data_IF_909482128327
#
_entry.id   IF_909482128327
#
_cell.length_a   1.000
_cell.length_b   1.000
_cell.length_c   1.000
_cell.angle_alpha   90.00
_cell.angle_beta   90.00
_cell.angle_gamma   90.00
#
_symmetry.space_group_name_H-M   'P 1'
#
loop_
_entity.id
_entity.type
_entity.pdbx_description
1 polymer ?
#
# COMPACT_ATOMS: atom_id res chain seq x y z
N UNK A 1 -11.10 -12.39 33.60
CA UNK A 1 -11.57 -11.93 32.29
C UNK A 1 -10.38 -12.21 32.03
N UNK A 2 -10.33 -12.14 30.02
CA UNK A 2 -9.17 -12.37 29.36
C UNK A 2 -8.15 -11.13 29.04
N UNK A 3 -7.34 -11.42 29.31
CA UNK A 3 -6.43 -10.39 28.48
C UNK A 3 -6.28 -10.14 27.20
N UNK A 4 -6.48 -8.89 26.45
CA UNK A 4 -6.22 -8.58 25.15
C UNK A 4 -4.35 -8.12 25.25
N UNK A 5 -3.82 -8.80 24.28
CA UNK A 5 -2.73 -8.08 24.26
C UNK A 5 -2.51 -7.44 22.73
N UNK A 6 -2.01 -5.93 22.56
CA UNK A 6 -1.73 -5.44 21.41
C UNK A 6 -0.77 -6.04 20.67
N UNK A 7 -1.01 -6.31 18.88
CA UNK A 7 -0.16 -6.51 18.20
C UNK A 7 1.39 -5.64 17.88
N UNK A 8 2.16 -5.30 17.91
CA UNK A 8 2.90 -4.08 17.61
C UNK A 8 3.26 -3.92 16.47
N UNK A 9 3.62 -2.61 16.03
CA UNK A 9 4.02 -2.29 14.36
C UNK A 9 5.20 -3.08 13.73
N UNK A 10 6.03 -3.98 14.72
CA UNK A 10 6.91 -4.65 13.87
C UNK A 10 6.45 -6.09 13.45
N UNK A 11 5.30 -6.33 14.11
CA UNK A 11 4.94 -8.03 14.00
C UNK A 11 4.90 -8.33 12.93
N UNK A 12 5.23 -9.31 12.32
CA UNK A 12 5.00 -9.71 10.83
C UNK A 12 3.83 -10.09 10.72
N UNK A 13 2.48 -10.23 11.58
CA UNK A 13 1.19 -9.97 10.94
C UNK A 13 1.10 -8.74 10.24
N UNK A 14 1.50 -7.67 10.70
CA UNK A 14 0.95 -6.19 10.15
C UNK A 14 1.98 -6.10 8.93
N UNK A 15 2.61 -7.39 8.45
CA UNK A 15 3.17 -6.97 7.00
C UNK A 15 1.87 -7.85 5.88
N UNK A 16 1.65 -7.35 4.78
CA UNK A 16 1.32 -7.62 3.69
C UNK A 16 2.46 -7.96 2.73
N UNK A 17 2.31 -9.02 1.93
CA UNK A 17 3.09 -9.85 0.68
C UNK A 17 2.28 -9.77 -0.06
N UNK A 18 2.77 -9.33 -1.54
CA UNK A 18 1.78 -9.38 -2.53
C UNK A 18 2.34 -9.70 -3.82
N UNK A 19 2.53 -11.23 -4.48
CA UNK A 19 3.09 -11.45 -5.70
C UNK A 19 2.67 -10.78 -6.53
N UNK A 20 3.52 -10.24 -7.67
CA UNK A 20 3.15 -9.50 -8.65
C UNK A 20 3.89 -10.42 -10.09
N UNK A 21 2.85 -11.57 -10.38
CA UNK A 21 3.35 -11.70 -11.76
C UNK A 21 3.32 -10.89 -12.93
N UNK A 22 5.23 -11.03 -13.42
CA UNK A 22 5.24 -10.22 -14.85
C UNK A 22 5.93 -11.41 -15.92
N UNK A 23 4.94 -11.00 -17.05
CA UNK A 23 5.45 -11.21 -18.21
C UNK A 23 7.18 -11.15 -18.38
N UNK A 24 7.67 -11.85 -19.24
CA UNK A 24 9.19 -12.93 -19.51
C UNK A 24 10.37 -12.76 -18.09
N UNK A 25 9.24 -12.46 -16.98
CA UNK A 25 10.08 -12.76 -15.34
C UNK A 25 9.77 -14.14 -15.43
N UNK A 26 11.21 -14.54 -14.58
CA UNK A 26 11.06 -16.62 -14.18
C UNK A 26 10.26 -16.61 -12.28
N UNK A 27 10.74 -15.41 -12.01
CA UNK A 27 10.13 -14.88 -10.87
C UNK A 27 9.30 -13.87 -10.60
N UNK A 28 8.21 -13.40 -9.71
CA UNK A 28 7.58 -12.66 -9.34
C UNK A 28 8.29 -11.58 -8.68
N UNK A 29 7.48 -9.87 -8.80
CA UNK A 29 8.20 -9.46 -8.49
C UNK A 29 7.31 -9.69 -6.78
N UNK A 30 8.05 -8.77 -5.72
CA UNK A 30 7.47 -8.58 -4.81
C UNK A 30 7.21 -7.25 -4.17
N UNK A 31 5.97 -7.41 -3.72
CA UNK A 31 5.49 -5.89 -2.67
C UNK A 31 5.47 -6.24 -1.58
N UNK A 32 6.27 -6.05 -0.73
CA UNK A 32 5.86 -5.88 0.97
C UNK A 32 5.76 -4.79 1.65
N UNK A 33 4.78 -4.65 2.49
CA UNK A 33 4.77 -3.40 3.03
C UNK A 33 3.73 -3.94 4.49
N UNK A 34 4.25 -2.50 5.06
CA UNK A 34 3.19 -2.74 6.65
C UNK A 34 1.43 -2.60 5.72
N UNK A 35 0.80 -2.99 6.55
CA UNK A 35 -0.85 -3.15 6.47
C UNK A 35 -0.98 -1.35 6.50
N UNK A 36 -2.04 -0.80 6.25
CA UNK A 36 -2.33 0.91 5.39
C UNK A 36 -2.13 1.04 7.24
N UNK A 37 -2.87 0.39 7.81
CA UNK A 37 -3.32 1.10 9.86
C UNK A 37 -1.94 1.67 10.37
N UNK A 38 -0.94 0.56 10.14
CA UNK A 38 0.55 0.30 10.72
C UNK A 38 1.53 1.13 10.50
N UNK A 39 1.18 1.92 9.57
CA UNK A 39 1.80 2.65 8.84
C UNK A 39 2.30 3.81 9.95
N UNK A 40 3.67 4.87 9.94
CA UNK A 40 3.55 5.66 10.47
C UNK A 40 2.67 6.89 9.82
N UNK A 41 2.03 7.31 11.27
CA UNK A 41 1.41 8.84 11.03
C UNK A 41 1.18 10.09 10.26
N UNK A 42 3.19 10.26 10.24
CA UNK A 42 3.25 11.41 9.44
C UNK A 42 3.12 10.74 7.77
N UNK A 43 3.68 9.32 7.51
CA UNK A 43 3.51 9.23 5.86
C UNK A 43 1.96 8.84 5.58
N UNK A 44 0.96 8.74 6.29
CA UNK A 44 -0.40 8.84 6.18
C UNK A 44 -0.76 10.41 6.26
N UNK A 45 -0.14 11.39 6.50
CA UNK A 45 -0.70 12.47 6.64
C UNK A 45 0.21 13.09 5.29
N UNK A 46 1.64 13.05 5.22
CA UNK A 46 2.08 13.18 3.82
C UNK A 46 1.00 12.75 2.66
N UNK A 47 1.24 11.72 2.68
CA UNK A 47 0.13 10.60 1.22
C UNK A 47 -1.17 11.70 1.72
N UNK A 48 -1.83 11.91 2.36
CA UNK A 48 -3.18 13.46 2.40
C UNK A 48 -2.93 14.47 1.79
N UNK A 49 -1.88 15.05 1.89
CA UNK A 49 -1.36 16.24 1.73
C UNK A 49 -0.95 16.30 -0.11
N UNK A 50 0.10 14.60 -0.21
CA UNK A 50 0.41 14.74 -1.93
C UNK A 50 -1.48 14.73 -2.24
N UNK A 51 -2.08 13.76 -1.89
CA UNK A 51 -3.85 13.19 -2.98
C UNK A 51 -4.40 14.60 -2.85
N UNK A 52 -4.61 16.01 -2.02
CA UNK A 52 -5.20 17.03 -1.76
C UNK A 52 -4.56 17.66 -2.66
N UNK A 53 -3.25 17.81 -2.84
CA UNK A 53 -2.66 18.81 -4.15
C UNK A 53 -2.35 18.14 -4.97
N UNK A 54 -2.69 16.82 -5.55
CA UNK A 54 -3.11 16.38 -6.48
C UNK A 54 -5.03 16.70 -7.73
N UNK A 55 -5.22 17.39 -6.49
CA UNK A 55 -7.08 16.86 -7.26
C UNK A 55 -6.63 18.63 -7.31
N UNK A 56 -7.66 18.85 -8.32
CA UNK A 56 -7.94 20.13 -8.91
C UNK A 56 -8.94 21.12 -8.12
N UNK A 57 -8.79 21.82 -7.76
CA UNK A 57 -9.92 22.40 -6.20
C UNK A 57 -11.06 23.48 -7.24
N UNK A 58 -11.11 23.39 -8.45
CA UNK A 58 -12.39 23.87 -9.36
C UNK A 58 -13.12 22.72 -9.69
N UNK A 59 -12.72 21.36 -10.25
CA UNK A 59 -13.72 20.29 -10.45
C UNK A 59 -13.73 19.49 -9.48
N UNK A 60 -12.63 19.26 -8.58
CA UNK A 60 -12.85 17.90 -7.52
C UNK A 60 -12.11 16.41 -7.95
N UNK A 61 -11.50 17.39 -9.42
CA UNK A 61 -10.78 15.83 -10.13
C UNK A 61 -9.40 15.78 -10.30
N UNK A 62 -8.86 14.81 -10.23
CA UNK A 62 -6.77 14.32 -10.35
C UNK A 62 -6.95 15.06 -11.38
N UNK A 63 -5.78 15.55 -12.03
CA UNK A 63 -5.39 16.68 -13.06
C UNK A 63 -5.70 15.50 -14.58
N UNK A 64 -6.02 16.27 -15.61
CA UNK A 64 -6.56 15.73 -16.73
C UNK A 64 -5.30 14.45 -16.82
N UNK A 65 -5.44 12.79 -17.25
CA UNK A 65 -4.94 11.52 -17.46
C UNK A 65 -4.94 10.85 -16.22
N UNK A 66 -4.90 11.07 -14.90
CA UNK A 66 -3.93 10.41 -14.72
C UNK A 66 -5.52 9.60 -13.93
N UNK A 67 -5.82 8.61 -13.28
CA UNK A 67 -6.58 7.82 -12.92
C UNK A 67 -6.16 7.62 -11.14
N UNK A 68 -7.35 7.80 -10.29
CA UNK A 68 -7.10 7.86 -8.85
C UNK A 68 -6.12 6.79 -8.55
N UNK A 69 -6.28 5.38 -9.02
CA UNK A 69 -4.96 4.22 -8.61
C UNK A 69 -3.23 4.26 -9.30
N UNK A 70 -3.69 5.18 -9.81
CA UNK A 70 -1.66 5.60 -10.24
C UNK A 70 -1.43 6.45 -9.28
N UNK A 71 -2.04 7.51 -9.12
CA UNK A 71 -1.43 8.70 -7.78
C UNK A 71 -1.54 7.86 -6.73
N UNK A 72 -2.45 6.80 -6.78
CA UNK A 72 -2.72 6.17 -4.99
C UNK A 72 -1.62 5.74 -5.08
N UNK A 73 -1.19 4.38 -5.73
CA UNK A 73 -0.14 3.62 -5.46
C UNK A 73 1.31 3.92 -6.13
N UNK A 74 1.67 4.93 -7.01
CA UNK A 74 2.83 5.73 -7.20
C UNK A 74 3.58 6.04 -6.20
N UNK A 75 2.85 6.68 -5.05
CA UNK A 75 3.46 7.67 -4.29
C UNK A 75 3.91 6.92 -2.82
N UNK A 76 3.75 5.82 -2.67
CA UNK A 76 3.51 4.83 -2.08
C UNK A 76 4.70 3.64 -2.68
N UNK A 77 5.20 3.14 -3.73
CA UNK A 77 6.29 2.68 -4.30
C UNK A 77 7.24 3.38 -4.71
N UNK A 78 7.28 5.01 -4.04
CA UNK A 78 8.32 5.87 -4.38
C UNK A 78 8.92 5.94 -2.60
N UNK A 79 8.19 6.06 -2.16
CA UNK A 79 8.27 6.17 -0.24
C UNK A 79 8.42 5.42 0.62
N UNK A 80 7.51 4.12 0.16
CA UNK A 80 8.16 2.85 0.44
C UNK A 80 9.44 2.29 0.16
N UNK A 81 10.59 2.08 1.28
CA UNK A 81 11.92 1.79 0.38
C UNK A 81 11.45 0.42 0.34
N UNK A 82 10.91 0.41 -1.18
CA UNK A 82 11.10 -1.79 -1.56
C UNK A 82 12.44 -1.74 -2.64
N UNK A 83 12.45 -3.28 -2.28
CA UNK A 83 13.45 -3.49 -3.33
C UNK A 83 13.09 -3.31 -4.90
N UNK A 84 12.08 -3.90 -5.46
CA UNK A 84 11.66 -3.66 -6.50
C UNK A 84 10.97 -2.56 -6.85
N UNK A 85 11.10 -1.53 -6.29
CA UNK A 85 10.17 -0.69 -6.87
C UNK A 85 9.86 0.58 -8.13
N UNK A 86 11.45 0.14 -8.55
CA UNK A 86 11.19 0.87 -10.01
C UNK A 86 10.62 -0.16 -10.94
N UNK A 87 10.65 -1.51 -10.50
CA UNK A 87 10.04 -2.60 -11.41
C UNK A 87 8.63 -2.32 -11.50
N UNK A 88 7.91 -2.57 -10.42
CA UNK A 88 6.75 -2.38 -9.50
C UNK A 88 5.91 -0.78 -10.30
N UNK A 89 6.55 0.29 -10.46
CA UNK A 89 6.03 1.71 -11.09
C UNK A 89 5.54 1.09 -12.79
N UNK A 90 6.57 0.22 -13.08
CA UNK A 90 6.56 -0.58 -14.66
C UNK A 90 5.16 -0.52 -14.97
N UNK A 91 4.72 -1.57 -14.44
CA UNK A 91 3.33 -2.42 -14.46
C UNK A 91 2.38 -1.39 -15.46
N UNK A 92 1.16 -2.17 -15.81
CA UNK A 92 0.57 -0.89 -16.17
C UNK A 92 -0.72 -0.56 -15.43
N UNK A 93 -1.59 0.34 -15.89
CA UNK A 93 -2.31 0.78 -15.07
C UNK A 93 -3.52 0.12 -14.44
N UNK A 94 -3.81 -1.09 -15.26
CA UNK A 94 -4.44 -2.15 -14.30
C UNK A 94 -4.06 -2.91 -13.30
N UNK A 95 -2.84 -3.27 -12.71
CA UNK A 95 -1.55 -3.99 -12.35
C UNK A 95 -1.70 -3.14 -11.54
N UNK A 96 -1.42 -2.20 -11.28
CA UNK A 96 -1.36 -0.92 -10.09
C UNK A 96 -2.56 -0.78 -9.28
N UNK A 97 -3.64 -0.82 -9.77
CA UNK A 97 -4.85 -0.46 -9.06
C UNK A 97 -5.07 -1.98 -8.34
N UNK A 98 -4.85 -3.07 -9.30
CA UNK A 98 -5.07 -4.37 -8.75
C UNK A 98 -4.19 -3.71 -7.45
N UNK A 99 -2.90 -3.93 -7.53
CA UNK A 99 -1.97 -3.92 -6.25
C UNK A 99 -2.56 -3.08 -5.28
N UNK A 100 -2.66 -1.63 -5.53
CA UNK A 100 -3.16 -0.91 -4.20
C UNK A 100 -5.11 -1.50 -3.85
N UNK A 101 -5.84 -1.93 -4.51
CA UNK A 101 -6.52 -2.81 -4.13
C UNK A 101 -6.67 -3.89 -3.25
N UNK A 102 -5.91 -4.57 -3.73
CA UNK A 102 -5.42 -5.77 -2.80
C UNK A 102 -4.61 -5.68 -1.46
N UNK A 103 -3.79 -4.93 -1.35
CA UNK A 103 -3.27 -3.77 -0.71
C UNK A 103 -4.14 -3.11 0.83
N UNK A 104 -5.20 -2.67 0.08
CA UNK A 104 -6.17 -2.05 0.98
C UNK A 104 -7.06 -3.08 1.99
N UNK A 105 -7.46 -3.71 0.74
CA UNK A 105 -8.30 -4.84 1.84
C UNK A 105 -7.83 -6.44 2.30
N UNK A 106 -6.44 -6.55 2.28
CA UNK A 106 -5.49 -6.91 3.47
C UNK A 106 -4.91 -6.38 4.45
N UNK A 107 -5.48 -4.91 4.38
CA UNK A 107 -4.94 -3.95 5.77
C UNK A 107 -6.42 -3.96 6.55
N UNK A 108 -7.46 -4.50 6.11
CA UNK A 108 -8.90 -4.37 6.61
C UNK A 108 -8.78 -5.64 7.39
N UNK A 109 -8.16 -6.57 7.34
CA UNK A 109 -8.58 -8.12 7.73
C UNK A 109 -8.44 -7.70 9.47
N UNK A 110 -9.09 -8.37 9.97
CA UNK A 110 -8.93 -8.40 11.49
C UNK A 110 -7.59 -9.37 11.78
N UNK A 111 -6.56 -8.95 12.37
CA UNK A 111 -5.49 -9.60 12.60
C UNK A 111 -5.65 -10.44 13.88
N UNK A 112 -6.68 -11.19 14.61
CA UNK A 112 -6.95 -11.96 15.84
C UNK A 112 -6.67 -11.50 16.95
N UNK A 113 -6.23 -12.13 18.28
CA UNK A 113 -5.54 -11.99 19.21
C UNK A 113 -4.02 -12.32 18.91
N UNK A 114 -3.06 -11.51 19.91
CA UNK A 114 -1.72 -12.19 19.74
C UNK A 114 -1.58 -12.40 21.07
N UNK A 115 -1.28 -14.03 20.87
CA UNK A 115 -0.94 -15.17 21.52
C UNK A 115 0.12 -15.17 22.45
N UNK A 116 0.28 -14.85 23.69
CA UNK A 116 1.62 -14.86 24.31
C UNK A 116 2.53 -16.08 24.10
N UNK A 117 3.78 -16.37 23.55
CA UNK A 117 4.29 -16.93 24.00
C UNK A 117 5.03 -17.25 25.10
#
# INVERSE_FOLDING_TARGET
>A
MATRQLIPAHDPRVMVTIEVPVEGRKKPLVFTAKRWEFQPEQLIDDFQEHLSSAIDPETGKLAEGRKDGELLIDWWLDTLDLPDADELKKLTIGERNQLWMIWRAESEIDLGESEAS
#
